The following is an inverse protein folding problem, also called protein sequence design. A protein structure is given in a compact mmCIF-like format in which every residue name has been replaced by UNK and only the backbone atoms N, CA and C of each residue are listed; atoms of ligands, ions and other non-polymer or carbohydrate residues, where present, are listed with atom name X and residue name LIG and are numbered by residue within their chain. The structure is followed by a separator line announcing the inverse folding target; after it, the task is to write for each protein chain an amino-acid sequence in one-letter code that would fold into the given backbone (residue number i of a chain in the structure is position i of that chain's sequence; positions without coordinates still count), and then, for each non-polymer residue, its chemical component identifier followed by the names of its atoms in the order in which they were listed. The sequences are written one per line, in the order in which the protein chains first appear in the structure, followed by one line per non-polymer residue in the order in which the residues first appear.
data_IF_228092756740
#
_entry.id   IF_228092756740
#
_cell.length_a   1.000
_cell.length_b   1.000
_cell.length_c   1.000
_cell.angle_alpha   90.00
_cell.angle_beta   90.00
_cell.angle_gamma   90.00
#
_symmetry.space_group_name_H-M   'P 1'
#
loop_
_entity.id
_entity.type
_entity.pdbx_description
1 polymer ?
#
# COMPACT_ATOMS: atom_id res chain seq x y z
N UNK A 1 -20.59 -9.85 4.36
CA UNK A 1 -20.39 -8.93 3.27
C UNK A 1 -18.99 -9.41 2.79
N UNK A 2 -18.69 -9.65 1.44
CA UNK A 2 -17.63 -9.57 0.62
C UNK A 2 -16.76 -8.90 0.74
N UNK A 3 -15.56 -8.98 1.73
CA UNK A 3 -14.27 -7.71 1.29
C UNK A 3 -13.59 -7.97 0.56
N UNK A 4 -13.49 -7.08 -0.30
CA UNK A 4 -12.51 -7.38 -1.42
C UNK A 4 -11.75 -5.59 -1.79
N UNK A 5 -10.59 -5.24 -2.48
CA UNK A 5 -9.74 -4.46 -3.18
C UNK A 5 -9.04 -4.97 -4.51
N UNK A 6 -9.02 -3.19 -4.94
CA UNK A 6 -8.20 -3.17 -5.92
C UNK A 6 -7.05 -2.40 -5.76
N UNK A 7 -5.80 -2.76 -6.18
CA UNK A 7 -4.85 -1.75 -5.86
C UNK A 7 -4.28 -1.51 -7.75
N UNK A 8 -4.06 0.04 -7.95
CA UNK A 8 -3.71 0.00 -9.46
C UNK A 8 -2.75 1.06 -9.14
N UNK A 9 -1.76 1.00 -9.46
CA UNK A 9 -0.59 2.16 -10.27
C UNK A 9 -0.86 3.28 -10.88
N UNK A 10 -0.56 4.15 -10.29
CA UNK A 10 -0.61 5.32 -10.71
C UNK A 10 -0.32 5.52 -12.02
N UNK A 11 0.91 5.61 -11.70
CA UNK A 11 1.77 5.89 -13.16
C UNK A 11 2.90 4.62 -12.96
N UNK A 12 3.19 4.51 -14.52
CA UNK A 12 4.53 3.65 -14.68
C UNK A 12 6.36 3.88 -14.93
N UNK A 13 6.30 5.02 -13.68
CA UNK A 13 7.72 5.65 -13.89
C UNK A 13 8.47 5.07 -12.71
N UNK A 14 9.79 5.43 -12.60
CA UNK A 14 10.75 4.78 -12.03
C UNK A 14 10.38 4.70 -10.42
N UNK A 15 11.14 3.52 -9.46
CA UNK A 15 10.52 4.08 -8.24
C UNK A 15 10.84 4.89 -7.33
N UNK A 16 10.20 5.30 -6.46
CA UNK A 16 8.93 5.05 -6.14
C UNK A 16 7.55 4.90 -6.68
N UNK A 17 6.88 3.90 -6.58
CA UNK A 17 5.69 3.63 -7.58
C UNK A 17 4.40 4.13 -6.27
N UNK A 18 3.68 4.75 -6.91
CA UNK A 18 2.31 5.41 -6.40
C UNK A 18 1.26 4.21 -6.51
N UNK A 19 0.48 3.69 -5.66
CA UNK A 19 -0.77 2.94 -6.18
C UNK A 19 -1.97 3.18 -5.32
N UNK A 20 -3.07 3.53 -6.35
CA UNK A 20 -4.39 4.08 -5.43
C UNK A 20 -5.08 2.53 -4.88
N UNK A 21 -5.67 2.18 -3.77
CA UNK A 21 -6.53 1.65 -3.39
C UNK A 21 -8.13 1.74 -3.07
N UNK A 22 -8.55 0.78 -3.65
CA UNK A 22 -10.30 1.53 -3.56
C UNK A 22 -10.79 0.00 -3.04
N UNK A 23 -11.03 -0.23 -1.72
CA UNK A 23 -11.72 -1.46 -0.82
C UNK A 23 -12.81 -1.42 -0.52
N UNK A 24 -13.55 -1.98 -0.34
CA UNK A 24 -14.81 -2.91 -1.21
C UNK A 24 -15.79 -1.49 -1.70
N UNK A 25 -15.53 -0.64 -2.47
CA UNK A 25 -15.67 0.07 -3.76
C UNK A 25 -16.01 1.17 -2.84
N UNK A 26 -15.92 1.80 -1.77
CA UNK A 26 -16.02 2.84 -1.14
C UNK A 26 -14.98 3.63 -0.33
N UNK A 27 -14.14 2.79 0.01
CA UNK A 27 -13.05 4.01 0.97
C UNK A 27 -11.66 3.99 -0.05
N UNK A 28 -10.69 4.59 0.08
CA UNK A 28 -9.99 5.39 -1.02
C UNK A 28 -8.22 5.37 0.17
N UNK A 29 -7.27 4.75 0.03
CA UNK A 29 -5.78 5.15 0.15
C UNK A 29 -5.00 4.91 -0.97
N UNK A 30 -3.78 6.08 -0.48
CA UNK A 30 -2.45 5.89 -1.24
C UNK A 30 -1.65 4.73 -0.55
N UNK A 31 -0.96 4.39 -1.50
CA UNK A 31 0.62 2.98 -1.13
C UNK A 31 1.26 3.91 -2.01
N UNK A 32 2.45 3.88 -1.45
CA UNK A 32 4.21 3.46 -1.92
C UNK A 32 4.55 2.21 -1.59
N UNK A 33 5.19 2.02 -3.43
CA UNK A 33 6.18 0.66 -3.03
C UNK A 33 7.44 1.48 -3.34
N UNK A 34 8.82 1.21 -2.58
CA UNK A 34 9.82 1.82 -2.41
C UNK A 34 10.86 0.38 -2.73
N UNK A 35 11.33 0.25 -4.31
CA UNK A 35 11.81 -0.94 -4.02
C UNK A 35 13.52 -0.87 -3.87
N UNK A 36 13.75 0.70 -3.73
CA UNK A 36 15.28 0.67 -3.43
C UNK A 36 15.40 0.74 -2.06
N UNK A 37 14.20 1.10 -0.65
CA UNK A 37 13.69 0.63 0.73
C UNK A 37 13.18 -0.74 1.20
N UNK A 38 13.06 -1.17 -0.09
CA UNK A 38 12.22 -2.60 -0.01
C UNK A 38 11.46 -2.19 1.19
N UNK A 39 9.99 -1.59 0.86
CA UNK A 39 9.38 -0.74 1.29
C UNK A 39 8.03 -0.61 0.76
N UNK A 40 7.11 -0.64 1.74
CA UNK A 40 5.84 -0.22 1.14
C UNK A 40 5.36 0.97 2.40
N UNK A 41 4.66 1.77 2.19
CA UNK A 41 4.32 3.13 2.99
C UNK A 41 2.90 3.29 2.46
N UNK A 42 2.18 4.08 3.90
CA UNK A 42 1.11 4.49 3.25
C UNK A 42 1.46 5.91 2.82
N UNK A 43 0.86 6.56 2.37
CA UNK A 43 0.68 7.61 1.29
C UNK A 43 -0.35 8.52 1.54
N UNK A 44 -0.61 9.64 1.15
CA UNK A 44 -1.58 10.63 0.30
C UNK A 44 -1.75 10.51 -1.02
N UNK A 45 -2.53 11.01 -1.74
CA UNK A 45 -3.06 11.22 -3.26
C UNK A 45 -1.45 11.79 -4.09
N UNK A 46 -0.88 12.76 -3.36
CA UNK A 46 0.34 13.42 -4.18
C UNK A 46 1.50 11.82 -3.83
N UNK A 47 1.80 10.68 -3.28
CA UNK A 47 2.69 10.16 -2.89
C UNK A 47 3.88 10.88 -1.92
N UNK A 48 3.26 11.82 -0.58
CA UNK A 48 3.96 11.91 0.47
C UNK A 48 3.51 11.02 1.28
N UNK A 49 4.69 10.16 2.28
CA UNK A 49 3.78 9.36 3.07
C UNK A 49 3.04 10.09 3.96
N UNK A 50 2.21 9.47 4.13
CA UNK A 50 0.75 9.74 5.83
C UNK A 50 0.56 8.84 6.64
N UNK A 51 0.32 8.71 7.93
CA UNK A 51 -0.20 8.16 8.97
C UNK A 51 0.75 7.14 9.66
N UNK A 52 2.05 7.17 8.81
CA UNK A 52 3.36 6.70 9.90
C UNK A 52 3.50 5.15 9.71
N UNK A 53 2.24 4.11 8.75
CA UNK A 53 2.35 3.04 8.90
C UNK A 53 3.41 2.46 7.22
N UNK A 54 4.57 1.89 7.66
CA UNK A 54 5.05 1.07 7.20
C UNK A 54 5.12 -0.56 6.89
N UNK A 55 5.40 -0.84 5.91
CA UNK A 55 5.34 -2.24 5.94
C UNK A 55 7.02 -3.14 5.48
N UNK A 56 7.92 -3.67 5.72
CA UNK A 56 9.46 -3.66 4.91
C UNK A 56 9.01 -5.36 4.46
N UNK A 57 9.43 -4.77 3.19
CA UNK A 57 9.50 -6.62 2.05
C UNK A 57 10.13 -7.91 2.83
N UNK A 58 11.52 -7.47 2.89
CA UNK A 58 12.13 -8.21 3.37
C UNK A 58 11.56 -9.47 4.41
N UNK A 59 11.15 -8.82 5.24
CA UNK A 59 10.74 -10.01 6.70
C UNK A 59 8.93 -9.32 6.94
N UNK A 60 8.64 -8.54 6.05
CA UNK A 60 6.98 -8.68 6.26
C UNK A 60 6.51 -7.93 7.63
N UNK A 61 7.77 -7.07 8.53
CA UNK A 61 7.33 -6.50 9.82
C UNK A 61 6.39 -5.15 9.35
N UNK A 62 5.37 -4.69 9.80
CA UNK A 62 4.59 -3.60 10.57
C UNK A 62 5.47 -2.98 11.45
N UNK A 63 6.03 -1.33 10.64
CA UNK A 63 6.44 -0.04 11.64
C UNK A 63 5.33 0.68 11.90
N UNK A 64 5.03 1.21 12.87
CA UNK A 64 4.40 2.01 12.81
C UNK A 64 4.85 3.51 13.09
N UNK A 65 5.49 5.03 12.66
CA UNK A 65 6.27 5.66 13.38
C UNK A 65 5.15 6.98 13.72
N UNK A 66 5.22 7.05 14.72
CA UNK A 66 4.48 8.72 15.46
C UNK A 66 5.33 9.73 14.13
N UNK A 67 4.76 9.51 13.02
CA UNK A 67 4.66 10.74 12.35
C UNK A 67 3.72 11.71 13.14
N UNK A 68 4.14 12.85 13.58
CA UNK A 68 3.07 14.33 13.98
C UNK A 68 1.73 14.41 13.11
N UNK A 69 0.58 13.52 13.42
CA UNK A 69 -0.30 12.98 12.54
C UNK A 69 -1.44 14.67 13.03
N UNK A 70 -0.73 14.85 11.89
CA UNK A 70 -1.72 16.21 11.66
C UNK A 70 -3.06 15.96 11.21
N UNK A 71 -3.75 14.64 10.41
CA UNK A 71 -4.57 14.22 10.18
C UNK A 71 -4.93 12.56 10.75
N UNK A 72 -6.11 12.25 10.96
CA UNK A 72 -6.02 10.40 11.23
C UNK A 72 -6.20 9.95 10.18
N UNK A 73 -5.40 8.64 9.78
CA UNK A 73 -4.82 7.99 8.54
C UNK A 73 -5.97 7.76 7.72
N UNK A 74 -5.84 8.04 6.00
CA UNK A 74 -7.42 6.95 5.57
C UNK A 74 -7.45 5.60 5.62
N UNK A 75 -7.30 5.05 6.40
CA UNK A 75 -6.89 3.68 6.36
C UNK A 75 -6.45 3.14 7.68
N UNK A 76 -7.16 2.09 8.03
CA UNK A 76 -6.91 1.14 9.26
C UNK A 76 -5.79 0.38 9.75
N UNK A 77 -4.68 -0.19 10.44
CA UNK A 77 -3.20 -0.57 10.41
C UNK A 77 -3.90 -2.11 9.63
N UNK A 78 -5.06 -2.91 9.99
CA UNK A 78 -5.36 -4.05 9.32
C UNK A 78 -5.37 -3.75 7.78
N UNK A 79 -6.25 -3.10 7.33
CA UNK A 79 -6.55 -2.67 6.13
C UNK A 79 -4.91 -2.56 5.60
N UNK A 80 -4.05 -1.55 6.10
CA UNK A 80 -2.76 -1.31 5.32
C UNK A 80 -1.98 -2.85 5.34
N UNK A 81 -2.00 -2.99 6.67
CA UNK A 81 -0.98 -4.87 6.12
C UNK A 81 -1.68 -5.90 4.89
N UNK A 82 -2.67 -5.82 5.13
CA UNK A 82 -3.55 -6.58 3.69
C UNK A 82 -3.16 -6.40 2.62
N UNK A 83 -2.99 -4.53 2.84
CA UNK A 83 -3.02 -4.16 0.80
C UNK A 83 -1.84 -4.44 0.66
N UNK A 84 -0.82 -3.94 1.56
CA UNK A 84 0.61 -4.15 1.37
C UNK A 84 1.37 -5.32 1.40
N UNK A 85 0.79 -6.23 2.23
CA UNK A 85 1.33 -8.21 1.75
C UNK A 85 0.86 -8.47 0.94
N UNK A 86 -0.58 -8.28 0.36
CA UNK A 86 -0.64 -9.01 -1.07
C UNK A 86 -0.24 -8.09 -2.63
N UNK A 87 0.46 -6.63 -2.35
CA UNK A 87 1.33 -5.87 -3.09
C UNK A 87 2.80 -6.48 -3.30
N UNK A 88 3.27 -6.31 -1.95
CA UNK A 88 4.42 -6.60 -1.85
C UNK A 88 4.77 -8.63 -2.21
N UNK A 89 3.72 -9.18 -2.26
CA UNK A 89 3.57 -10.92 -2.41
C UNK A 89 3.75 -10.57 -4.33
N UNK A 90 2.72 -9.98 -4.51
CA UNK A 90 2.98 -9.62 -6.17
C UNK A 90 4.14 -9.14 -6.87
N UNK A 91 4.49 -7.88 -5.73
CA UNK A 91 6.19 -7.52 -6.88
C UNK A 91 7.30 -8.87 -6.30
N UNK A 92 7.46 -9.64 -5.13
CA UNK A 92 8.19 -10.36 -5.52
C UNK A 92 7.86 -11.79 -6.18
N UNK A 93 6.51 -12.33 -6.79
CA UNK A 93 6.50 -12.67 -7.78
C UNK A 93 6.91 -12.84 -9.17
N UNK A 94 6.88 -11.23 -9.48
CA UNK A 94 6.69 -10.62 -11.08
C UNK A 94 8.19 -9.80 -10.87
N UNK A 95 9.18 -9.83 -9.69
CA UNK A 95 9.86 -9.24 -10.25
C UNK A 95 9.97 -7.77 -10.46
N UNK A 96 9.32 -6.90 -10.38
CA UNK A 96 8.71 -5.43 -10.95
C UNK A 96 7.54 -5.04 -10.34
N UNK A 97 7.30 -3.98 -10.27
CA UNK A 97 6.19 -3.12 -9.68
C UNK A 97 4.90 -3.89 -10.44
N UNK A 98 3.78 -4.45 -9.56
CA UNK A 98 2.74 -4.33 -10.41
C UNK A 98 1.68 -3.91 -10.75
N UNK A 99 1.08 -3.60 -12.10
CA UNK A 99 0.45 -2.78 -12.62
C UNK A 99 -1.03 -2.50 -11.77
N UNK A 100 -1.52 -4.06 -11.59
CA UNK A 100 -2.53 -4.01 -10.77
C UNK A 100 -2.72 -5.38 -9.81
N UNK A 101 -3.10 -4.99 -8.57
CA UNK A 101 -3.79 -6.20 -7.98
C UNK A 101 -5.26 -6.24 -7.14
N UNK A 102 -5.44 -7.21 -7.79
CA UNK A 102 -7.16 -7.50 -7.56
C UNK A 102 -7.36 -8.64 -6.11
N UNK A 103 -8.34 -8.62 -5.30
CA UNK A 103 -8.59 -9.66 -3.89
C UNK A 103 -10.12 -9.47 -3.71
N UNK A 104 -10.52 -10.36 -3.74
CA UNK A 104 -11.84 -11.27 -3.42
C UNK A 104 -11.91 -11.44 -1.74
N UNK A 105 -12.85 -11.38 -0.75
CA UNK A 105 -12.74 -12.55 0.12
C UNK A 105 -14.28 -12.85 0.51
N UNK A 106 -14.79 -14.24 0.51
CA UNK A 106 -16.23 -14.20 0.66
C UNK A 106 -16.21 -15.18 1.76
#
# INVERSE_FOLDING_TARGET
MAHSFLLKLTSDGESPHLYRALIDGKQEAFLILNERSASIHLADSEGNPSGGLRMSLPNGNLEVKDVEQTESPSLGAEEFKLLAAHLGNQWKRQGKAPNEVRKFFA
#
